data_IF_015560136924
#
_entry.id   IF_015560136924
#
_cell.length_a   1.000
_cell.length_b   1.000
_cell.length_c   1.000
_cell.angle_alpha   90.00
_cell.angle_beta   90.00
_cell.angle_gamma   90.00
#
_symmetry.space_group_name_H-M   'P 1'
#
loop_
_entity.id
_entity.type
_entity.pdbx_description
1 polymer ?
#
# COMPACT_ATOMS: atom_id res chain seq x y z
N UNK A 1 5.66 5.03 -17.45
CA UNK A 1 5.81 5.30 -15.79
C UNK A 1 6.23 3.87 -15.57
N UNK A 2 7.54 3.54 -14.94
CA UNK A 2 7.40 2.14 -14.63
C UNK A 2 6.83 1.68 -13.28
N UNK A 3 6.35 0.40 -14.00
CA UNK A 3 5.16 0.37 -12.78
C UNK A 3 5.92 -0.09 -11.23
N UNK A 4 5.40 1.09 -10.37
CA UNK A 4 6.11 0.75 -8.82
C UNK A 4 5.69 -0.21 -8.24
N UNK A 5 4.58 -0.77 -8.37
CA UNK A 5 4.15 -1.95 -7.87
C UNK A 5 4.94 -2.54 -7.57
N UNK A 6 5.80 -3.21 -8.93
CA UNK A 6 6.57 -4.25 -9.25
C UNK A 6 7.45 -4.21 -8.47
N UNK A 7 8.20 -3.23 -7.56
CA UNK A 7 8.75 -2.80 -6.40
C UNK A 7 8.41 -3.88 -5.35
N UNK A 8 7.05 -4.42 -5.10
CA UNK A 8 6.30 -4.60 -3.73
C UNK A 8 6.12 -6.40 -4.88
N UNK A 9 6.53 -6.57 -6.37
CA UNK A 9 6.28 -7.73 -6.79
C UNK A 9 4.66 -8.18 -6.75
N UNK A 10 3.86 -6.95 -7.05
CA UNK A 10 2.72 -7.18 -7.37
C UNK A 10 2.21 -6.72 -9.26
N UNK A 11 1.23 -7.80 -9.37
CA UNK A 11 0.88 -7.69 -10.62
C UNK A 11 -0.40 -6.48 -11.06
N UNK A 12 0.30 -5.38 -11.48
CA UNK A 12 -0.87 -4.55 -11.91
C UNK A 12 -0.90 -3.89 -13.11
N UNK A 13 -2.15 -3.53 -13.75
CA UNK A 13 -1.96 -2.98 -15.39
C UNK A 13 -1.80 -1.35 -14.99
N UNK A 14 -1.24 -0.53 -15.18
CA UNK A 14 -1.19 0.70 -15.15
C UNK A 14 -2.07 1.09 -16.01
N UNK A 15 -3.22 2.14 -15.52
CA UNK A 15 -4.14 3.01 -16.44
C UNK A 15 -3.20 4.50 -15.82
N UNK A 16 -2.97 5.18 -16.83
CA UNK A 16 -2.93 6.52 -16.35
C UNK A 16 -3.94 7.83 -16.42
N UNK A 17 -5.11 7.10 -16.68
CA UNK A 17 -6.34 7.85 -17.10
C UNK A 17 -7.52 8.10 -15.95
N UNK A 18 -6.99 6.71 -15.22
CA UNK A 18 -7.74 6.56 -13.68
C UNK A 18 -7.27 7.19 -12.87
N UNK A 19 -7.70 7.72 -12.29
CA UNK A 19 -7.32 8.65 -11.29
C UNK A 19 -6.94 7.76 -9.80
N UNK A 20 -8.02 6.67 -9.31
CA UNK A 20 -7.53 5.90 -8.47
C UNK A 20 -6.23 4.88 -8.77
N UNK A 21 -5.55 4.52 -9.82
CA UNK A 21 -4.79 4.36 -10.67
C UNK A 21 -3.75 4.94 -10.23
N UNK A 22 -3.38 6.02 -10.63
CA UNK A 22 -2.49 7.02 -10.31
C UNK A 22 -2.64 8.06 -8.56
N UNK A 23 -3.65 7.30 -7.96
CA UNK A 23 -3.48 7.36 -6.20
C UNK A 23 -2.86 6.20 -5.71
N UNK A 24 -3.40 5.23 -6.28
CA UNK A 24 -2.53 3.84 -5.70
C UNK A 24 -1.01 3.85 -5.76
N UNK A 25 -1.01 4.41 -7.10
CA UNK A 25 0.55 4.27 -7.24
C UNK A 25 1.41 5.59 -6.77
N UNK A 26 0.61 6.55 -5.84
CA UNK A 26 1.56 7.40 -5.23
C UNK A 26 1.24 7.20 -3.73
N UNK A 27 0.33 5.95 -3.40
CA UNK A 27 0.16 5.51 -2.30
C UNK A 27 1.40 4.30 -2.04
N UNK A 28 1.48 3.65 -2.64
CA UNK A 28 2.61 2.49 -2.99
C UNK A 28 3.97 3.41 -3.23
N UNK A 29 4.38 4.78 -3.54
CA UNK A 29 5.49 5.35 -3.57
C UNK A 29 5.73 5.61 -2.01
N UNK A 30 4.84 6.31 -1.43
CA UNK A 30 4.72 6.68 -0.14
C UNK A 30 5.20 5.52 1.12
N UNK A 31 4.56 4.48 0.92
CA UNK A 31 4.79 3.46 1.60
C UNK A 31 6.04 2.63 1.02
N UNK A 32 6.82 2.91 -0.17
CA UNK A 32 8.10 2.46 -0.48
C UNK A 32 9.33 3.40 0.89
N UNK A 33 8.92 5.04 0.48
CA UNK A 33 9.91 5.85 0.57
C UNK A 33 9.94 5.45 2.44
N UNK A 34 8.33 6.00 2.87
CA UNK A 34 8.52 5.62 4.40
C UNK A 34 9.49 3.66 4.57
N UNK A 35 9.18 3.27 4.67
CA UNK A 35 9.78 2.09 4.92
C UNK A 35 11.34 2.28 4.60
N UNK A 36 11.73 2.67 3.47
CA UNK A 36 13.37 3.20 3.50
C UNK A 36 13.69 4.25 4.68
N UNK A 37 13.06 5.45 4.76
CA UNK A 37 12.75 6.17 5.80
C UNK A 37 13.22 5.14 7.40
N UNK A 38 11.69 4.60 7.52
CA UNK A 38 11.72 4.03 8.93
C UNK A 38 12.89 2.85 9.12
N UNK A 39 13.34 2.68 8.07
CA UNK A 39 14.48 1.68 8.42
C UNK A 39 15.89 2.06 8.03
N UNK A 40 15.85 3.04 7.48
CA UNK A 40 17.26 4.14 6.88
C UNK A 40 18.14 2.81 5.75
N UNK A 41 17.32 2.28 5.15
CA UNK A 41 17.78 1.80 4.27
C UNK A 41 17.61 2.75 3.18
N UNK A 42 18.65 2.91 2.50
CA UNK A 42 18.97 3.68 1.06
C UNK A 42 18.71 2.88 -0.10
N UNK A 43 19.07 1.98 -0.85
CA UNK A 43 19.29 1.05 -1.68
C UNK A 43 18.33 -0.22 -1.48
N UNK A 44 17.18 -0.22 -2.20
CA UNK A 44 16.79 -1.66 -1.91
C UNK A 44 16.20 -1.75 -4.00
N UNK A 45 16.44 -3.29 -4.52
CA UNK A 45 15.82 -3.16 -5.58
C UNK A 45 14.78 -3.63 -5.88
N UNK A 46 14.01 -3.83 -4.72
CA UNK A 46 12.84 -4.68 -4.63
C UNK A 46 12.55 -4.98 -3.15
N UNK A 47 11.05 -5.42 -2.50
CA UNK A 47 10.85 -5.87 -1.47
C UNK A 47 11.53 -6.60 -0.54
N UNK A 48 12.08 -7.74 -1.62
CA UNK A 48 12.65 -8.92 -1.00
C UNK A 48 14.03 -8.58 -0.58
N UNK A 49 14.53 -7.82 -1.46
CA UNK A 49 16.28 -7.23 -0.91
C UNK A 49 15.89 -6.43 0.06
N UNK A 50 15.12 -5.35 0.43
CA UNK A 50 14.59 -4.60 1.28
C UNK A 50 14.66 -5.35 2.61
N UNK A 51 13.35 -6.07 2.46
CA UNK A 51 13.33 -6.95 3.61
C UNK A 51 14.33 -7.89 4.51
N UNK A 52 15.64 -8.48 3.16
CA UNK A 52 16.76 -9.11 3.85
C UNK A 52 17.99 -8.20 4.28
N UNK A 53 17.78 -7.06 3.91
CA UNK A 53 18.63 -5.67 4.80
C UNK A 53 17.85 -5.64 5.76
N UNK A 54 16.55 -5.04 5.97
CA UNK A 54 16.09 -4.85 7.70
C UNK A 54 16.25 -5.86 8.32
N UNK A 55 16.24 -7.02 8.22
CA UNK A 55 16.05 -8.19 8.99
C UNK A 55 17.59 -8.76 9.51
N UNK A 56 18.92 -7.93 8.54
CA UNK A 56 20.18 -7.96 9.38
C UNK A 56 20.25 -6.68 9.80
N UNK A 57 20.14 -5.85 9.93
CA UNK A 57 19.60 -4.84 11.02
C UNK A 57 19.21 -4.74 12.22
N UNK A 58 18.44 -6.33 12.46
CA UNK A 58 18.13 -6.84 13.44
C UNK A 58 17.27 -5.62 14.35
N UNK A 59 16.48 -4.49 13.29
CA UNK A 59 15.33 -3.19 13.72
C UNK A 59 13.94 -3.42 13.60
N UNK A 60 13.36 -4.26 14.57
CA UNK A 60 11.61 -4.25 14.20
C UNK A 60 11.83 -5.60 13.65
N UNK A 61 12.33 -6.73 13.90
CA UNK A 61 12.14 -7.86 13.07
C UNK A 61 10.66 -8.35 13.21
N UNK A 62 9.70 -7.70 14.16
CA UNK A 62 8.02 -8.57 14.33
C UNK A 62 7.36 -7.77 13.28
N UNK A 63 8.12 -6.12 13.06
CA UNK A 63 7.37 -5.64 11.21
C UNK A 63 7.86 -5.92 10.30
N UNK A 64 9.07 -6.59 10.41
CA UNK A 64 9.16 -6.98 8.91
C UNK A 64 8.95 -8.79 8.43
N UNK A 65 9.10 -9.44 9.61
CA UNK A 65 8.12 -10.82 9.52
C UNK A 65 6.58 -10.69 9.32
N UNK A 66 5.83 -9.82 9.87
CA UNK A 66 4.82 -8.87 9.31
C UNK A 66 4.61 -8.77 8.08
N UNK A 67 5.34 -8.06 7.43
CA UNK A 67 5.25 -7.16 6.03
C UNK A 67 5.49 -8.57 4.98
N UNK A 68 6.56 -9.79 5.48
CA UNK A 68 7.23 -10.59 4.78
C UNK A 68 6.20 -11.48 4.82
N UNK A 69 5.33 -12.45 5.44
CA UNK A 69 4.42 -13.27 5.72
C UNK A 69 2.99 -12.83 5.84
N UNK A 70 2.86 -11.66 6.28
CA UNK A 70 1.12 -11.24 6.10
C UNK A 70 0.98 -9.91 5.19
N UNK A 71 2.36 -9.14 5.19
CA UNK A 71 1.59 -7.73 3.98
C UNK A 71 1.59 -7.90 2.78
N UNK A 72 2.30 -8.37 2.24
CA UNK A 72 3.13 -8.88 0.70
C UNK A 72 2.19 -10.10 0.38
N UNK A 73 1.99 -11.29 1.06
CA UNK A 73 0.69 -12.13 0.53
C UNK A 73 -0.79 -11.48 0.33
N UNK A 74 -1.17 -10.64 1.75
CA UNK A 74 -2.17 -9.98 1.63
C UNK A 74 -2.52 -9.46 0.25
N UNK A 75 -1.57 -8.55 0.13
CA UNK A 75 -1.13 -7.33 -1.10
C UNK A 75 -1.54 -8.48 -2.68
N UNK A 76 -0.55 -9.21 -2.59
CA UNK A 76 -0.81 -10.26 -3.57
C UNK A 76 -2.17 -11.20 -4.03
N UNK A 77 -3.31 -10.93 -2.61
CA UNK A 77 -4.22 -11.66 -2.86
C UNK A 77 -5.45 -10.65 -3.38
N UNK A 78 -4.96 -9.12 -3.89
CA UNK A 78 -5.80 -8.59 -4.60
C UNK A 78 -5.78 -8.56 -5.68
N UNK A 79 -6.85 -8.36 -6.64
CA UNK A 79 -6.58 -8.35 -7.86
C UNK A 79 -6.84 -6.52 -8.20
N UNK A 80 -5.66 -6.03 -8.46
CA UNK A 80 -4.90 -5.02 -8.59
C UNK A 80 -6.09 -4.46 -10.28
N UNK A 81 -6.12 -5.08 -11.09
CA UNK A 81 -7.11 -4.67 -12.59
C UNK A 81 -8.16 -4.56 -12.09
N UNK A 82 -9.15 -5.22 -11.20
CA UNK A 82 -10.61 -5.17 -11.20
C UNK A 82 -10.89 -4.51 -9.74
N UNK A 83 -10.68 -3.40 -9.68
CA UNK A 83 -10.75 -2.42 -8.35
C UNK A 83 -11.96 -1.69 -9.05
N UNK A 84 -12.76 -0.56 -7.72
CA UNK A 84 -13.79 -0.01 -7.78
C UNK A 84 -13.46 0.86 -8.56
N UNK A 85 -14.27 1.63 -9.23
CA UNK A 85 -14.07 2.94 -10.12
C UNK A 85 -14.85 3.94 -9.60
N UNK A 86 -15.27 3.99 -8.76
CA UNK A 86 -16.35 5.01 -7.28
C UNK A 86 -15.38 5.99 -7.02
N UNK A 87 -15.98 7.18 -6.69
CA UNK A 87 -15.35 8.63 -6.24
C UNK A 87 -15.04 8.23 -4.28
N UNK A 88 -15.86 7.06 -3.92
CA UNK A 88 -16.07 6.66 -2.50
C UNK A 88 -14.64 5.65 -2.43
N UNK A 89 -14.23 5.03 -3.27
CA UNK A 89 -13.01 3.87 -3.34
C UNK A 89 -11.60 4.96 -3.18
N UNK A 90 -11.50 6.06 -4.36
CA UNK A 90 -10.72 6.99 -4.20
C UNK A 90 -10.65 7.49 -2.83
N UNK A 91 -11.67 8.03 -2.84
CA UNK A 91 -11.33 9.27 -1.19
C UNK A 91 -10.77 8.36 -0.27
N UNK A 92 -11.29 6.78 0.48
CA UNK A 92 -10.67 6.22 0.59
C UNK A 92 -9.45 6.21 0.99
N UNK A 93 -8.17 5.74 -0.38
CA UNK A 93 -7.11 5.73 -0.34
C UNK A 93 -6.47 7.30 -0.67
N UNK A 94 -7.02 8.24 -0.59
CA UNK A 94 -6.38 10.00 -0.76
C UNK A 94 -6.66 9.95 1.00
N UNK A 95 -7.12 9.33 1.70
CA UNK A 95 -7.71 9.62 2.81
C UNK A 95 -6.13 8.82 3.70
N UNK A 96 -5.95 7.12 2.91
CA UNK A 96 -4.57 7.21 3.48
C UNK A 96 -3.38 7.75 3.28
N UNK A 97 -3.44 7.83 1.82
CA UNK A 97 -2.61 8.99 1.51
C UNK A 97 -1.91 10.18 2.36
N UNK A 98 -2.69 10.80 2.59
CA UNK A 98 -3.15 11.89 3.67
C UNK A 98 -2.82 11.68 4.85
N UNK A 99 -2.97 10.80 5.45
CA UNK A 99 -2.26 10.29 6.94
C UNK A 99 -1.16 9.83 6.66
N UNK A 100 -0.61 9.06 6.33
CA UNK A 100 0.69 8.63 5.74
C UNK A 100 1.92 9.63 5.39
N UNK A 101 1.32 10.93 4.95
CA UNK A 101 2.27 11.60 4.34
C UNK A 101 2.54 12.65 5.48
N UNK A 102 1.18 12.82 6.43
CA UNK A 102 1.54 13.33 7.16
C UNK A 102 2.11 13.11 8.78
N UNK A 103 2.26 11.91 8.99
CA UNK A 103 2.87 11.03 9.81
C UNK A 103 4.50 11.22 9.61
N UNK A 104 4.76 10.73 7.94
CA UNK A 104 6.05 11.25 7.72
C UNK A 104 6.69 12.33 7.93
N UNK A 105 5.66 13.88 7.86
CA UNK A 105 6.54 15.05 8.19
C UNK A 105 5.97 15.30 9.48
N UNK A 106 5.55 14.70 10.42
CA UNK A 106 6.03 14.64 11.28
C UNK A 106 6.75 14.00 12.33
N UNK A 107 7.20 13.02 11.43
CA UNK A 107 8.68 12.32 11.59
C UNK A 107 8.35 11.36 12.85
N UNK A 108 6.98 10.90 13.32
CA UNK A 108 6.64 10.01 13.96
C UNK A 108 6.97 8.24 13.43
N UNK A 109 7.85 7.97 13.65
CA UNK A 109 8.57 6.86 13.02
C UNK A 109 7.57 5.51 13.55
N UNK A 110 7.14 5.61 14.51
CA UNK A 110 6.08 4.24 15.19
C UNK A 110 4.63 4.52 14.51
N UNK A 111 4.03 5.30 14.09
CA UNK A 111 3.01 6.22 13.41
C UNK A 111 2.89 5.61 12.21
N UNK A 112 4.34 5.94 11.09
CA UNK A 112 4.53 5.20 9.85
C UNK A 112 4.06 4.14 9.88
N UNK A 113 4.72 3.03 10.77
CA UNK A 113 4.28 1.59 10.78
C UNK A 113 3.17 1.28 11.00
N UNK A 114 2.51 2.15 11.76
CA UNK A 114 0.74 1.86 11.94
C UNK A 114 0.22 2.12 10.79
N UNK A 115 0.38 3.45 10.32
CA UNK A 115 -0.01 3.73 8.92
C UNK A 115 -0.33 2.49 7.83
N UNK A 116 0.62 2.14 7.44
CA UNK A 116 1.45 0.99 6.86
C UNK A 116 0.43 -0.39 6.87
N UNK A 117 0.53 -0.76 8.20
CA UNK A 117 -0.16 -1.97 8.72
C UNK A 117 -1.45 -1.68 8.52
N UNK A 118 -2.19 -0.78 9.10
CA UNK A 118 -3.67 -0.26 9.06
C UNK A 118 -4.17 -0.43 7.56
N UNK A 119 -3.17 0.63 6.16
CA UNK A 119 -3.15 0.57 4.93
C UNK A 119 -4.01 -0.96 4.16
N UNK A 120 -2.49 -1.92 4.55
CA UNK A 120 -2.50 -2.64 3.92
C UNK A 120 -4.03 -4.08 4.58
N UNK A 121 -3.98 -3.66 5.76
CA UNK A 121 -5.30 -4.42 6.00
C UNK A 121 -6.38 -4.25 6.13
N UNK A 122 -6.60 -3.06 5.84
CA UNK A 122 -8.13 -2.31 5.25
C UNK A 122 -8.39 -2.39 3.98
N UNK A 123 -7.07 -2.86 2.85
CA UNK A 123 -7.47 -2.37 1.69
C UNK A 123 -8.64 -3.46 1.16
N UNK A 124 -8.34 -4.64 0.95
CA UNK A 124 -9.75 -5.48 1.02
C UNK A 124 -11.06 -5.39 1.36
N UNK A 125 -11.42 -4.88 2.31
CA UNK A 125 -12.21 -3.99 2.55
C UNK A 125 -13.18 -3.33 2.25
N UNK A 126 -12.17 -1.95 1.86
CA UNK A 126 -12.81 -1.08 1.15
C UNK A 126 -12.94 -1.51 -0.35
N UNK A 127 -12.26 -2.68 -1.18
CA UNK A 127 -12.64 -2.93 -2.38
C UNK A 127 -14.03 -3.46 -2.23
N UNK A 128 -14.43 -4.59 -1.12
CA UNK A 128 -15.56 -5.71 -0.74
C UNK A 128 -16.50 -4.22 -0.93
N UNK A 129 -16.50 -3.41 0.41
CA UNK A 129 -17.81 -2.11 0.45
C UNK A 129 -17.95 -1.42 -0.51
N UNK A 130 -16.89 -0.84 -1.39
CA UNK A 130 -16.99 -0.23 -2.68
C UNK A 130 -17.90 -1.25 -3.62
N UNK A 131 -17.83 -2.47 -3.86
CA UNK A 131 -18.45 -3.19 -4.84
C UNK A 131 -20.07 -3.85 -4.39
N UNK A 132 -19.99 -4.13 -3.27
CA UNK A 132 -21.34 -4.54 -2.68
C UNK A 132 -22.42 -3.24 -2.79
N UNK A 133 -22.02 -1.76 -2.87
CA UNK A 133 -22.79 -1.27 -2.66
C UNK A 133 -22.78 -1.08 -4.55
N UNK A 134 -22.07 -1.17 -5.20
CA UNK A 134 -22.82 -1.09 -6.92
C UNK A 134 -23.65 -2.31 -7.27
N UNK A 135 -23.77 -3.00 -6.76
CA UNK A 135 -24.97 -4.29 -6.43
C UNK A 135 -26.61 -3.91 -6.29
N UNK A 136 -26.23 -3.07 -4.95
CA UNK A 136 -27.59 -2.56 -4.87
C UNK A 136 -28.51 -1.35 -5.68
N UNK A 137 -27.69 -0.78 -5.91
CA UNK A 137 -27.81 0.54 -7.42
C UNK A 137 -28.70 -0.01 -8.30
N UNK A 138 -28.01 -1.43 -8.57
CA UNK A 138 -28.32 -2.36 -9.95
C UNK A 138 -29.98 -3.05 -9.42
N UNK A 139 -30.19 -3.04 -7.95
CA UNK A 139 -31.41 -3.98 -7.58
C UNK A 139 -32.77 -3.08 -7.78
N UNK A 140 -32.88 -2.28 -8.62
CA UNK A 140 -33.72 -1.48 -8.92
C UNK A 140 -35.05 -1.60 -10.30
#
# INVERSE_FOLDING_TARGET
MQNKLTWFDLNYRTDSESKISCCLLRLFDLIKESLHLYFNIKNALDIYDFLTQAERQNKDNLFVEWIRYKGIPKLKSIDFNNLPKNDRFLAMLEFDEYVLKSEMDFKDIDEIRSCIISFVSSLQQYIDLCKEELNEEFRV
#
